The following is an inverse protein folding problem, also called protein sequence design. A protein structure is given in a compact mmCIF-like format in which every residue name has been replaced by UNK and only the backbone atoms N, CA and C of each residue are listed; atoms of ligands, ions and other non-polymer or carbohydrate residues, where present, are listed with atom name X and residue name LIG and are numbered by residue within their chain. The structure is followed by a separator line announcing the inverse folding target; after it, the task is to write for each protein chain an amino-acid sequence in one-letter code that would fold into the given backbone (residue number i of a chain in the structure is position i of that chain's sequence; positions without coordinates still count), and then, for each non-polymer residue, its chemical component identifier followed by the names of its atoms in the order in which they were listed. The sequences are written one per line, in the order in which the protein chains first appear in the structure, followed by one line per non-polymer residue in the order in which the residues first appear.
data_IF_475005655613
#
_entry.id   IF_475005655613
#
_cell.length_a   1.000
_cell.length_b   1.000
_cell.length_c   1.000
_cell.angle_alpha   90.00
_cell.angle_beta   90.00
_cell.angle_gamma   90.00
#
_symmetry.space_group_name_H-M   'P 1'
#
loop_
_entity.id
_entity.type
_entity.pdbx_description
1 polymer ?
#
# COMPACT_ATOMS: atom_id res chain seq x y z
N UNK A 1 3.16 1.15 10.39
CA UNK A 1 1.48 0.96 10.53
C UNK A 1 0.91 2.60 10.63
N UNK A 2 1.83 3.58 11.40
CA UNK A 2 1.10 4.80 11.08
C UNK A 2 0.94 5.06 10.41
N UNK A 3 1.85 4.88 9.22
CA UNK A 3 0.97 5.56 7.99
C UNK A 3 -0.57 5.34 7.52
N UNK A 4 -0.22 3.94 7.40
CA UNK A 4 -1.73 3.39 7.76
C UNK A 4 -2.93 3.92 8.14
N UNK A 5 -2.45 3.80 9.51
CA UNK A 5 -3.23 4.98 10.39
C UNK A 5 -3.96 5.84 9.98
N UNK A 6 -2.84 6.95 9.67
CA UNK A 6 -2.85 8.24 9.41
C UNK A 6 -3.83 8.37 8.31
N UNK A 7 -3.95 7.17 7.25
CA UNK A 7 -4.20 7.36 5.85
C UNK A 7 -5.86 6.93 6.24
N UNK A 8 -5.99 5.79 6.67
CA UNK A 8 -7.29 4.74 6.87
C UNK A 8 -7.98 5.75 7.51
N UNK A 9 -7.86 6.15 8.57
CA UNK A 9 -8.68 6.97 9.32
C UNK A 9 -9.06 8.37 8.84
N UNK A 10 -8.88 8.77 7.25
CA UNK A 10 -9.53 9.77 6.54
C UNK A 10 -10.14 9.08 5.75
N UNK A 11 -10.66 7.64 5.64
CA UNK A 11 -11.42 7.08 4.32
C UNK A 11 -12.72 6.62 5.07
N UNK A 12 -12.46 6.24 6.57
CA UNK A 12 -14.32 6.18 7.26
C UNK A 12 -13.46 4.95 8.86
N UNK A 13 -12.31 4.82 8.58
CA UNK A 13 -12.32 4.19 9.64
C UNK A 13 -11.51 4.28 11.35
N UNK A 14 -12.15 3.82 11.65
CA UNK A 14 -11.67 4.04 13.63
C UNK A 14 -10.55 3.96 13.75
N UNK A 15 -10.03 4.31 14.61
CA UNK A 15 -8.75 3.53 15.08
C UNK A 15 -8.36 2.25 15.42
N UNK A 16 -10.05 1.67 16.30
CA UNK A 16 -9.81 0.42 16.45
C UNK A 16 -10.22 -0.83 15.05
N UNK A 17 -10.79 -0.13 13.81
CA UNK A 17 -10.45 -1.09 13.08
C UNK A 17 -9.27 -1.36 12.17
N UNK A 18 -8.30 0.04 12.36
CA UNK A 18 -7.02 -0.09 11.36
C UNK A 18 -6.43 -0.84 12.17
N UNK A 19 -6.40 -0.95 14.00
CA UNK A 19 -5.84 -2.10 14.64
C UNK A 19 -6.25 -3.61 14.52
N UNK A 20 -7.44 -3.42 14.39
CA UNK A 20 -7.65 -5.06 14.04
C UNK A 20 -7.18 -5.43 12.13
N UNK A 21 -7.26 -4.60 11.71
CA UNK A 21 -6.59 -4.43 9.83
C UNK A 21 -4.99 -4.77 10.36
N UNK A 22 -4.36 -4.45 10.62
CA UNK A 22 -3.14 -4.68 10.93
C UNK A 22 -2.74 -5.85 11.29
N UNK A 23 -1.44 -6.52 10.99
CA UNK A 23 -1.68 -7.73 11.63
C UNK A 23 -0.24 -7.77 12.95
N UNK A 24 -0.80 -8.64 13.55
CA UNK A 24 0.45 -8.90 14.59
C UNK A 24 2.25 -9.03 13.95
N UNK A 25 2.83 -8.87 15.38
CA UNK A 25 4.29 -8.53 15.08
C UNK A 25 4.54 -9.81 14.26
N UNK A 26 4.26 -11.04 14.72
CA UNK A 26 5.09 -12.55 13.79
C UNK A 26 4.50 -12.55 12.77
N UNK A 27 3.35 -11.73 11.94
CA UNK A 27 2.89 -11.93 10.97
C UNK A 27 3.65 -10.40 9.71
N UNK A 28 4.27 -9.68 10.85
CA UNK A 28 4.74 -8.36 9.62
C UNK A 28 5.14 -8.85 8.40
N UNK A 29 6.29 -9.69 7.95
CA UNK A 29 6.91 -10.12 6.75
C UNK A 29 5.43 -10.33 5.53
N UNK A 30 4.84 -11.14 6.14
CA UNK A 30 3.05 -11.37 5.42
C UNK A 30 2.65 -10.26 5.25
N UNK A 31 2.26 -9.86 6.02
CA UNK A 31 1.43 -8.14 6.02
C UNK A 31 1.93 -7.75 4.86
N UNK A 32 3.50 -7.19 5.34
CA UNK A 32 3.84 -6.15 4.10
C UNK A 32 4.16 -6.70 3.09
N UNK A 33 4.24 -8.05 2.84
CA UNK A 33 4.05 -8.80 1.08
C UNK A 33 2.84 -8.85 1.01
N UNK A 34 1.87 -8.16 1.44
CA UNK A 34 0.09 -7.88 1.33
C UNK A 34 -0.62 -9.75 0.88
N UNK A 35 -0.05 -10.92 1.66
CA UNK A 35 -0.64 -11.81 1.66
C UNK A 35 -1.40 -12.49 2.93
N UNK A 36 -1.33 -11.50 3.61
CA UNK A 36 -2.69 -11.35 4.66
C UNK A 36 -2.74 -10.08 5.64
N UNK A 37 -3.91 -10.30 6.23
CA UNK A 37 -4.35 -9.10 6.98
C UNK A 37 -5.00 -9.23 8.27
N UNK A 38 -5.74 -8.42 9.75
CA UNK A 38 -5.70 -9.23 10.21
C UNK A 38 -5.27 -10.27 11.74
N UNK A 39 -4.14 -10.76 11.10
CA UNK A 39 -3.68 -11.97 12.07
C UNK A 39 -3.02 -11.65 12.87
N UNK A 40 -3.50 -12.05 14.27
CA UNK A 40 -2.01 -12.03 15.32
C UNK A 40 -2.16 -10.58 16.13
N UNK A 41 -3.36 -10.02 15.64
CA UNK A 41 -3.65 -8.37 16.51
C UNK A 41 -5.25 -8.55 17.46
N UNK A 42 -5.87 -7.23 17.97
CA UNK A 42 -5.54 -6.12 17.06
C UNK A 42 -4.32 -5.63 18.33
N UNK A 43 -3.34 -4.41 17.35
CA UNK A 43 -2.13 -4.01 17.89
C UNK A 43 -2.84 -3.48 19.44
N UNK A 44 -1.73 -2.83 19.94
CA UNK A 44 -1.63 -1.80 21.25
C UNK A 44 -1.74 -0.53 20.89
N UNK A 45 -2.43 0.69 21.45
CA UNK A 45 -2.07 1.71 20.63
C UNK A 45 -0.77 1.93 21.15
N UNK A 46 -0.42 2.12 22.30
CA UNK A 46 0.99 2.29 22.16
C UNK A 46 2.13 1.28 21.76
N UNK A 47 2.07 0.91 20.45
CA UNK A 47 2.77 0.44 19.73
C UNK A 47 3.27 1.14 18.72
N UNK A 48 1.88 1.84 18.06
CA UNK A 48 2.40 2.97 17.00
C UNK A 48 3.45 3.86 17.17
N UNK A 49 3.41 4.83 18.59
CA UNK A 49 3.93 5.57 19.07
C UNK A 49 5.81 4.95 19.16
N UNK A 50 5.96 3.63 19.72
CA UNK A 50 7.09 3.15 19.90
C UNK A 50 7.93 2.59 18.45
N UNK A 51 6.92 2.92 17.42
CA UNK A 51 7.40 1.96 16.20
C UNK A 51 7.59 2.99 15.47
N UNK A 52 7.05 4.33 15.67
CA UNK A 52 7.47 5.21 14.77
C UNK A 52 8.63 6.23 15.19
N UNK A 53 8.76 5.98 16.54
CA UNK A 53 10.47 6.51 17.50
C UNK A 53 11.24 5.43 17.12
N UNK A 54 11.00 3.93 17.05
CA UNK A 54 12.64 3.42 16.62
C UNK A 54 12.78 3.22 15.18
N UNK A 55 11.37 3.48 13.99
CA UNK A 55 11.49 3.71 12.83
C UNK A 55 12.50 5.04 12.34
N UNK A 56 12.32 6.23 13.46
CA UNK A 56 13.36 7.46 13.26
C UNK A 56 14.88 7.22 13.50
N UNK A 57 14.74 6.59 14.59
CA UNK A 57 16.27 5.99 15.10
C UNK A 57 16.70 5.57 13.66
N UNK A 58 16.20 4.48 13.82
CA UNK A 58 17.00 3.37 12.38
C UNK A 58 17.06 4.51 11.25
N UNK A 59 15.99 5.28 10.91
CA UNK A 59 16.43 6.46 9.59
C UNK A 59 17.70 6.80 10.01
N UNK A 60 18.04 7.80 11.24
CA UNK A 60 18.62 8.50 11.69
C UNK A 60 20.21 8.02 12.01
N UNK A 61 19.98 6.59 11.79
CA UNK A 61 21.16 5.37 12.18
C UNK A 61 21.93 5.12 10.40
N UNK A 62 20.67 4.73 9.90
CA UNK A 62 21.37 4.23 8.62
C UNK A 62 21.57 5.71 7.71
N UNK A 63 21.29 6.86 8.12
CA UNK A 63 22.07 8.18 7.33
C UNK A 63 23.38 8.16 7.81
N UNK A 64 23.58 8.38 9.55
CA UNK A 64 24.95 7.99 9.61
C UNK A 64 26.11 7.21 9.04
N UNK A 65 25.61 6.06 8.92
CA UNK A 65 26.56 5.32 8.08
C UNK A 65 26.64 5.26 6.88
N UNK A 66 25.93 6.54 5.78
CA UNK A 66 25.74 6.48 4.42
C UNK A 66 24.50 5.41 3.79
N UNK A 67 24.12 5.07 4.61
CA UNK A 67 22.89 3.84 4.12
C UNK A 67 21.82 4.86 3.45
N UNK A 68 21.12 4.80 1.85
CA UNK A 68 20.37 4.99 1.97
C UNK A 68 19.08 4.09 1.91
N UNK A 69 17.96 4.99 3.30
CA UNK A 69 16.92 3.70 2.84
C UNK A 69 15.75 3.29 1.93
N UNK A 70 15.42 2.57 1.66
CA UNK A 70 14.11 1.93 0.91
C UNK A 70 12.88 2.23 1.94
N UNK A 71 12.19 3.01 1.71
CA UNK A 71 10.61 3.35 2.32
C UNK A 71 9.35 2.61 1.82
N UNK A 72 8.93 2.13 2.33
CA UNK A 72 7.29 2.08 1.51
C UNK A 72 6.66 2.93 0.57
N UNK A 73 6.29 2.23 -0.45
CA UNK A 73 5.66 2.72 -1.59
C UNK A 73 3.79 2.30 -1.47
N UNK A 74 3.15 2.90 -2.12
CA UNK A 74 1.29 2.88 -2.23
C UNK A 74 1.11 1.94 -3.11
N UNK A 75 1.00 0.58 -3.23
CA UNK A 75 0.41 0.22 -3.95
C UNK A 75 -0.92 -0.30 -4.21
N UNK A 76 -1.82 0.23 -3.33
CA UNK A 76 -3.15 0.54 -3.71
C UNK A 76 -4.24 -0.73 -2.92
N UNK A 77 -3.33 -1.40 -1.80
CA UNK A 77 -4.30 -2.16 -0.85
C UNK A 77 -4.71 -1.46 0.29
N UNK A 78 -5.48 -2.36 0.65
CA UNK A 78 -7.15 -1.30 1.36
C UNK A 78 -7.77 -2.60 2.26
N UNK A 79 -8.76 -2.61 3.35
CA UNK A 79 -9.44 -3.18 4.06
C UNK A 79 -10.34 -3.49 2.80
N UNK A 80 -11.06 -5.40 3.23
CA UNK A 80 -12.28 -5.59 2.76
C UNK A 80 -13.36 -5.20 2.27
N UNK A 81 -13.56 -4.47 3.21
CA UNK A 81 -14.88 -3.25 3.03
C UNK A 81 -14.66 -1.87 2.89
N UNK A 82 -13.42 -1.56 2.22
CA UNK A 82 -13.38 -0.44 1.47
C UNK A 82 -14.30 0.34 0.83
N UNK A 83 -14.66 -0.52 -0.48
CA UNK A 83 -15.77 -0.43 -1.04
C UNK A 83 -17.03 0.38 -0.25
N UNK A 84 -17.58 -0.17 1.32
CA UNK A 84 -18.49 -0.16 1.79
C UNK A 84 -18.99 1.03 2.15
N UNK A 85 -17.59 1.56 2.97
CA UNK A 85 -17.32 2.67 3.48
C UNK A 85 -17.17 3.96 2.42
N UNK A 86 -16.57 3.42 1.40
CA UNK A 86 -16.14 4.36 0.57
C UNK A 86 -17.10 4.60 -1.34
N UNK A 87 -18.47 4.50 -1.29
CA UNK A 87 -19.06 3.88 -2.08
C UNK A 87 -18.84 4.20 -3.78
N UNK A 88 -18.20 5.51 -3.99
CA UNK A 88 -17.63 5.46 -5.07
C UNK A 88 -16.43 5.35 -5.71
N UNK A 89 -15.74 4.65 -4.49
CA UNK A 89 -14.49 3.72 -5.12
C UNK A 89 -15.10 2.12 -5.94
N UNK A 90 -13.64 1.65 -6.46
CA UNK A 90 -13.82 0.17 -6.73
C UNK A 90 -12.87 -0.49 -6.41
N UNK A 91 -13.09 -1.87 -5.70
CA UNK A 91 -12.15 -2.01 -4.61
C UNK A 91 -12.04 -3.30 -5.14
N UNK A 92 -11.14 -4.58 -5.04
CA UNK A 92 -11.60 -6.17 -5.41
C UNK A 92 -10.31 -6.91 -5.15
N UNK A 93 -10.98 -8.37 -4.48
CA UNK A 93 -10.08 -9.18 -3.58
C UNK A 93 -8.64 -9.45 -4.69
N UNK A 94 -7.57 -9.11 -4.41
CA UNK A 94 -6.49 -10.76 -4.80
C UNK A 94 -6.40 -11.60 -4.69
N UNK A 95 -7.51 -12.45 -4.38
CA UNK A 95 -7.59 -13.66 -3.82
C UNK A 95 -7.30 -14.16 -2.44
N UNK A 96 -6.78 -15.31 -1.97
CA UNK A 96 -5.87 -15.65 -0.88
C UNK A 96 -4.68 -16.71 -1.17
N UNK A 97 -3.87 -16.30 0.09
CA UNK A 97 -2.67 -16.91 0.41
C UNK A 97 -2.24 -17.83 1.44
N UNK A 98 -2.16 -19.19 1.65
CA UNK A 98 -2.41 -20.32 2.87
C UNK A 98 -3.59 -20.17 3.31
N UNK A 99 -4.96 -19.85 2.64
CA UNK A 99 -6.00 -20.20 3.47
C UNK A 99 -6.64 -18.52 4.32
N UNK A 100 -5.37 -17.88 4.10
CA UNK A 100 -5.11 -16.26 4.16
C UNK A 100 -6.44 -15.19 3.65
N UNK A 101 -6.93 -14.55 3.94
CA UNK A 101 -7.79 -13.46 2.70
C UNK A 101 -6.49 -12.45 2.31
N UNK A 102 -6.53 -12.24 1.32
CA UNK A 102 -5.37 -11.19 0.76
C UNK A 102 -6.13 -9.53 1.67
N UNK A 103 -5.60 -8.29 1.46
CA UNK A 103 -6.30 -7.03 1.41
C UNK A 103 -6.89 -7.20 -0.11
N UNK A 104 -7.90 -5.96 -0.18
CA UNK A 104 -8.00 -5.93 -1.33
C UNK A 104 -7.97 -4.78 -2.25
N UNK A 105 -7.62 -4.45 -3.43
CA UNK A 105 -6.82 -3.62 -4.08
C UNK A 105 -7.51 -2.24 -4.82
N UNK A 106 -7.77 -1.34 -4.68
CA UNK A 106 -8.24 -0.04 -5.27
C UNK A 106 -8.22 -0.67 -7.01
N UNK A 107 -9.05 -0.40 -7.94
CA UNK A 107 -8.86 -0.10 -9.36
C UNK A 107 -8.27 1.62 -9.50
N UNK A 108 -6.68 1.07 -9.84
CA UNK A 108 -5.83 2.28 -10.77
C UNK A 108 -5.97 2.84 -11.75
N UNK A 109 -7.11 1.88 -12.75
CA UNK A 109 -7.07 3.10 -13.77
C UNK A 109 -9.30 2.69 -13.66
N UNK A 110 -10.08 3.73 -13.84
CA UNK A 110 -10.92 4.14 -14.00
C UNK A 110 -11.54 3.87 -15.54
N UNK A 111 -12.50 3.04 -15.91
CA UNK A 111 -12.88 2.94 -17.50
C UNK A 111 -14.06 4.06 -17.15
N UNK A 112 -14.60 4.06 -18.72
CA UNK A 112 -15.69 4.95 -19.37
C UNK A 112 -16.86 4.71 -18.56
N UNK A 113 -17.41 2.81 -18.44
CA UNK A 113 -18.38 2.26 -17.43
C UNK A 113 -18.27 2.85 -16.27
N UNK A 114 -16.71 2.71 -15.29
CA UNK A 114 -16.90 3.19 -13.95
C UNK A 114 -17.25 4.56 -13.86
N UNK A 115 -16.90 5.62 -14.39
CA UNK A 115 -17.16 6.93 -15.00
C UNK A 115 -18.57 7.29 -14.93
N UNK A 116 -18.81 6.70 -16.06
CA UNK A 116 -20.71 6.91 -16.35
C UNK A 116 -21.38 6.52 -14.87
N UNK A 117 -20.85 5.42 -14.08
CA UNK A 117 -21.40 4.98 -12.91
C UNK A 117 -20.77 6.08 -11.83
N UNK A 118 -20.50 7.09 -11.90
CA UNK A 118 -19.95 7.86 -10.72
C UNK A 118 -19.21 7.37 -10.19
N UNK A 119 -18.21 6.06 -10.80
CA UNK A 119 -17.05 5.69 -9.59
C UNK A 119 -16.06 7.26 -9.98
N UNK A 120 -15.11 7.16 -8.82
CA UNK A 120 -14.46 7.93 -8.08
C UNK A 120 -12.83 7.50 -8.24
N UNK A 121 -11.20 8.11 -8.45
CA UNK A 121 -9.97 7.62 -8.75
C UNK A 121 -9.52 7.75 -7.25
N UNK A 122 -10.55 6.75 -6.73
CA UNK A 122 -9.74 6.74 -4.76
C UNK A 122 -8.41 6.38 -5.00
N UNK A 123 -7.66 6.04 -5.76
CA UNK A 123 -6.24 5.07 -6.15
C UNK A 123 -5.40 6.26 -6.08
N UNK A 124 -5.43 7.24 -6.61
CA UNK A 124 -4.80 8.67 -6.40
C UNK A 124 -5.20 9.21 -5.46
N UNK A 125 -6.42 9.36 -4.33
CA UNK A 125 -6.73 9.82 -3.29
C UNK A 125 -6.41 9.43 -2.26
N UNK A 126 -6.21 8.29 -2.22
CA UNK A 126 -5.38 7.39 -0.70
C UNK A 126 -3.96 7.39 -1.29
N UNK A 127 -3.44 7.03 -2.61
CA UNK A 127 -2.10 7.44 -2.48
C UNK A 127 -1.52 8.34 -2.01
N UNK A 128 -2.13 9.81 -2.55
CA UNK A 128 -1.75 11.03 -1.55
C UNK A 128 -1.51 11.43 -0.64
N UNK A 129 -2.78 10.74 0.25
CA UNK A 129 -3.21 10.72 1.53
C UNK A 129 -1.75 9.51 2.13
N UNK A 130 -1.87 8.33 1.52
CA UNK A 130 -0.45 7.71 2.37
C UNK A 130 0.90 7.62 1.95
N UNK A 131 1.33 9.39 1.31
CA UNK A 131 2.64 9.47 0.83
C UNK A 131 2.53 11.23 2.03
N UNK A 132 1.91 11.82 1.76
CA UNK A 132 1.52 12.79 2.90
C UNK A 132 1.49 12.05 4.46
N UNK A 133 1.05 11.22 4.99
CA UNK A 133 1.24 10.86 6.08
C UNK A 133 2.77 10.35 6.18
N UNK A 134 3.11 9.64 5.49
CA UNK A 134 4.45 9.27 5.24
C UNK A 134 5.57 10.14 5.70
N UNK A 135 5.55 11.12 4.94
CA UNK A 135 6.28 12.51 5.26
C UNK A 135 6.01 13.42 6.58
N UNK A 136 4.74 13.30 7.06
CA UNK A 136 4.42 13.58 8.13
C UNK A 136 4.88 12.93 9.37
N UNK A 137 4.97 11.32 9.33
CA UNK A 137 5.42 10.37 10.35
C UNK A 137 7.25 10.74 10.27
N UNK A 138 7.54 10.68 9.10
CA UNK A 138 9.09 10.43 8.68
C UNK A 138 10.12 11.56 8.23
N UNK A 139 9.21 12.76 8.19
CA UNK A 139 9.97 13.33 6.75
C UNK A 139 10.32 12.58 5.58
N UNK A 140 10.97 13.68 4.79
CA UNK A 140 12.01 12.78 3.60
C UNK A 140 12.95 12.41 3.63
N UNK A 141 12.63 10.37 4.34
CA UNK A 141 13.87 10.21 4.64
C UNK A 141 15.03 9.25 3.24
N UNK A 142 13.90 9.20 1.88
CA UNK A 142 14.49 8.65 1.11
C UNK A 142 13.88 9.41 -0.09
N UNK A 143 14.26 8.67 -1.48
CA UNK A 143 13.59 8.80 -2.48
C UNK A 143 13.16 7.40 -3.00
N UNK A 144 13.96 5.99 -2.61
CA UNK A 144 14.06 4.75 -3.13
C UNK A 144 12.90 4.27 -2.35
N UNK A 145 12.09 3.74 -2.94
CA UNK A 145 10.28 3.19 -2.68
C UNK A 145 10.45 1.86 -3.02
N UNK A 146 9.54 1.23 -1.92
CA UNK A 146 9.55 -0.26 -2.60
C UNK A 146 8.47 -0.82 -2.40
N UNK A 147 7.49 -1.38 -3.38
CA UNK A 147 5.85 -1.78 -3.38
C UNK A 147 6.35 -2.50 -4.94
N UNK A 148 5.63 -3.94 -4.50
CA UNK A 148 5.01 -5.33 -5.48
C UNK A 148 3.57 -5.20 -5.17
N UNK A 149 3.00 -4.61 -6.37
CA UNK A 149 1.42 -4.84 -5.72
C UNK A 149 0.74 -6.39 -5.56
N UNK A 150 1.53 -7.31 -6.26
CA UNK A 150 1.19 -8.67 -5.85
C UNK A 150 2.29 -9.24 -5.55
N UNK A 151 2.17 -10.41 -4.68
CA UNK A 151 3.13 -11.58 -4.06
C UNK A 151 3.12 -12.64 -3.74
N UNK A 152 3.47 -13.77 -4.02
CA UNK A 152 3.51 -14.88 -3.80
C UNK A 152 2.02 -15.39 -4.71
N UNK A 153 1.64 -15.54 -5.31
CA UNK A 153 0.32 -15.82 -6.32
C UNK A 153 -0.42 -15.27 -6.36
N UNK A 154 -0.34 -13.92 -5.57
CA UNK A 154 -1.69 -12.98 -5.69
C UNK A 154 -2.30 -12.76 -6.81
N UNK A 155 -3.60 -12.59 -7.21
CA UNK A 155 -4.37 -12.44 -8.26
C UNK A 155 -4.75 -11.20 -8.83
N UNK A 156 -4.55 -11.02 -10.26
CA UNK A 156 -5.03 -9.50 -10.54
C UNK A 156 -6.33 -9.40 -10.72
N UNK A 157 -7.59 -9.02 -9.61
CA UNK A 157 -8.84 -8.78 -9.36
C UNK A 157 -9.33 -8.69 -11.34
N UNK A 158 -10.39 -9.38 -11.02
CA UNK A 158 -10.87 -9.31 -12.26
C UNK A 158 -11.76 -8.34 -12.82
N UNK A 159 -11.48 -7.47 -13.87
CA UNK A 159 -11.68 -6.45 -14.67
C UNK A 159 -10.73 -5.05 -14.61
N UNK A 160 -9.44 -5.72 -13.56
CA UNK A 160 -8.48 -4.88 -13.46
C UNK A 160 -7.36 -5.57 -14.98
N UNK A 161 -6.43 -4.31 -15.51
CA UNK A 161 -5.20 -4.40 -15.78
C UNK A 161 -4.12 -4.42 -15.43
N UNK A 162 -3.01 -5.44 -15.28
CA UNK A 162 -1.71 -5.88 -14.42
C UNK A 162 -1.12 -4.70 -14.93
N UNK A 163 -0.99 -4.21 -16.42
CA UNK A 163 0.24 -3.01 -16.92
C UNK A 163 -0.48 -1.62 -16.48
N UNK A 164 -1.70 -1.51 -16.78
CA UNK A 164 -2.89 0.26 -15.83
C UNK A 164 -1.82 0.12 -14.37
N UNK A 165 -1.88 -1.05 -13.55
CA UNK A 165 -1.80 -1.04 -11.86
C UNK A 165 -0.31 -0.73 -11.77
N UNK A 166 0.72 -1.49 -12.42
CA UNK A 166 2.16 -1.23 -12.71
C UNK A 166 2.42 0.62 -13.48
N UNK A 167 1.51 0.58 -14.02
CA UNK A 167 2.17 2.11 -14.75
C UNK A 167 1.54 3.31 -13.91
N UNK A 168 0.22 2.70 -13.09
CA UNK A 168 -0.54 3.85 -12.67
C UNK A 168 0.49 3.83 -10.84
N UNK A 169 1.29 2.98 -10.33
CA UNK A 169 1.59 2.72 -9.15
C UNK A 169 2.83 3.44 -9.41
N UNK A 170 3.81 3.49 -10.61
CA UNK A 170 4.82 4.28 -10.82
C UNK A 170 4.83 5.80 -11.05
N UNK A 171 3.70 5.84 -11.95
CA UNK A 171 2.76 7.36 -12.01
C UNK A 171 2.72 8.03 -10.75
N UNK A 172 2.16 7.62 -9.61
CA UNK A 172 1.57 8.38 -8.05
C UNK A 172 2.90 8.13 -7.18
N UNK A 173 3.87 7.39 -7.62
CA UNK A 173 5.24 7.57 -6.76
C UNK A 173 6.09 8.58 -7.51
N UNK A 174 5.76 9.11 -8.82
CA UNK A 174 6.71 9.81 -9.81
C UNK A 174 5.88 11.02 -9.03
N UNK A 175 4.67 11.34 -9.33
CA UNK A 175 3.52 12.41 -8.80
C UNK A 175 3.97 13.18 -7.72
N UNK A 176 4.66 12.33 -6.89
CA UNK A 176 4.75 12.72 -4.89
C UNK A 176 6.47 12.80 -4.98
N UNK A 177 7.29 12.48 -5.77
CA UNK A 177 8.54 12.66 -5.65
C UNK A 177 9.09 12.29 -6.70
N UNK A 178 9.49 13.17 -7.63
CA UNK A 178 9.98 13.05 -9.23
C UNK A 178 11.40 12.99 -9.44
N UNK A 179 11.70 12.89 -8.02
CA UNK A 179 13.43 11.69 -8.10
C UNK A 179 12.96 10.07 -7.58
N UNK A 180 11.90 10.05 -7.62
CA UNK A 180 11.18 8.45 -6.96
C UNK A 180 12.37 7.59 -8.04
N UNK A 181 12.56 6.49 -7.06
CA UNK A 181 13.44 5.10 -7.59
C UNK A 181 12.06 3.83 -7.29
N UNK A 182 11.80 3.73 -7.80
CA UNK A 182 11.12 2.16 -7.67
C UNK A 182 12.21 0.53 -7.52
N UNK A 183 11.93 0.54 -6.42
CA UNK A 183 12.72 -0.96 -6.10
C UNK A 183 11.40 -1.86 -5.79
N UNK A 184 11.72 -2.75 -7.39
CA UNK A 184 10.67 -3.87 -7.25
C UNK A 184 11.66 -5.42 -6.87
N UNK A 185 10.87 -6.01 -6.28
CA UNK A 185 11.25 -7.51 -5.86
C UNK A 185 11.16 -8.13 -6.82
N UNK A 186 9.86 -8.28 -7.53
CA UNK A 186 9.49 -9.26 -8.92
C UNK A 186 9.48 -10.59 -8.46
N UNK A 187 8.84 -10.51 -7.51
CA UNK A 187 8.45 -11.75 -6.91
C UNK A 187 7.10 -12.28 -7.57
N UNK A 188 6.49 -11.92 -8.25
CA UNK A 188 5.23 -12.13 -9.04
C UNK A 188 5.97 -12.76 -10.69
N UNK A 189 5.70 -13.95 -10.86
CA UNK A 189 6.05 -14.71 -12.38
C UNK A 189 5.25 -13.99 -13.14
N UNK A 190 5.71 -13.50 -14.43
CA UNK A 190 5.04 -12.81 -15.49
C UNK A 190 5.30 -11.74 -15.69
N UNK A 191 5.66 -10.38 -15.09
CA UNK A 191 5.53 -9.70 -15.98
C UNK A 191 6.82 -9.30 -16.80
N UNK A 192 7.01 -9.63 -17.98
CA UNK A 192 7.70 -9.17 -19.10
C UNK A 192 7.88 -7.57 -19.07
N UNK A 193 9.35 -7.67 -18.92
CA UNK A 193 9.56 -5.90 -18.79
C UNK A 193 9.20 -5.16 -19.90
N UNK A 194 9.14 -5.90 -21.58
CA UNK A 194 8.78 -5.28 -22.55
C UNK A 194 7.30 -5.07 -22.39
N UNK A 195 6.18 -5.55 -21.25
CA UNK A 195 5.08 -4.77 -21.43
C UNK A 195 5.47 -3.27 -20.25
N UNK A 196 6.48 -3.19 -19.74
CA UNK A 196 6.45 -1.70 -19.05
C UNK A 196 7.53 -0.58 -20.04
N UNK A 197 7.85 -1.01 -20.78
CA UNK A 197 8.56 0.14 -21.79
C UNK A 197 7.33 0.67 -23.20
N UNK A 198 6.80 0.79 -22.75
CA UNK A 198 5.60 0.81 -24.13
C UNK A 198 5.10 2.35 -23.56
#
# INVERSE_FOLDING_TARGET
EEVLRETLTQYGYSDDEVREYLSGPGYYAWFYMQNLYSVGGPLPAAWFEQRVELGRRIHDRMQAYGITPVIQGFGGQVPADFQEKNPTSVAASSGTWSGFDRPYMIKTYLTDADKAAGKEDYFQKVGDTFYKAQESVFGKVSNYYAVDPFHEGGMVPDGFDIVDIYRTVQRKMLDHDPAAVWVMQQWQWGIDETKLSG
#
